data_IF_792208887557
#
_entry.id   IF_792208887557
#
_cell.length_a   1.000
_cell.length_b   1.000
_cell.length_c   1.000
_cell.angle_alpha   90.00
_cell.angle_beta   90.00
_cell.angle_gamma   90.00
#
_symmetry.space_group_name_H-M   'P 1'
#
loop_
_entity.id
_entity.type
_entity.pdbx_description
1 polymer ?
#
# COMPACT_ATOMS: atom_id res chain seq x y z
N UNK A 1 -12.38 -9.04 12.91
CA UNK A 1 -12.53 -8.31 11.60
C UNK A 1 -11.54 -8.90 10.64
N UNK A 2 -10.12 -8.17 10.63
CA UNK A 2 -8.88 -9.01 9.34
C UNK A 2 -8.73 -10.67 9.61
N UNK A 3 -8.79 -10.78 10.44
CA UNK A 3 -8.42 -12.71 10.45
C UNK A 3 -10.32 -13.35 9.62
N UNK A 4 -10.73 -12.58 9.86
CA UNK A 4 -12.38 -13.76 9.57
C UNK A 4 -12.41 -12.91 7.90
N UNK A 5 -11.97 -11.79 7.49
CA UNK A 5 -11.82 -11.93 6.00
C UNK A 5 -11.32 -12.75 5.05
N UNK A 6 -10.39 -13.20 5.63
CA UNK A 6 -9.36 -14.37 4.93
C UNK A 6 -9.17 -15.51 5.76
N UNK A 7 -10.24 -16.12 6.28
CA UNK A 7 -10.33 -17.53 7.10
C UNK A 7 -10.97 -18.41 5.56
N UNK A 8 -11.13 -17.98 4.45
CA UNK A 8 -11.41 -18.85 3.65
C UNK A 8 -10.76 -18.72 2.50
N UNK A 9 -9.41 -18.49 2.77
CA UNK A 9 -8.22 -18.63 1.55
C UNK A 9 -7.52 -19.56 1.97
N UNK A 10 -6.91 -20.49 0.78
CA UNK A 10 -7.00 -21.59 0.73
C UNK A 10 -4.97 -21.85 1.16
N UNK A 11 -4.38 -20.96 1.58
CA UNK A 11 -2.78 -20.04 1.78
C UNK A 11 -2.84 -20.10 2.84
N UNK A 12 -1.37 -19.87 3.47
CA UNK A 12 -1.20 -19.38 4.68
C UNK A 12 -1.26 -18.26 5.14
N UNK A 13 -1.73 -17.46 6.02
CA UNK A 13 -2.09 -16.13 6.38
C UNK A 13 -1.20 -15.69 7.50
N UNK A 14 -0.57 -14.83 7.50
CA UNK A 14 -0.02 -14.29 8.97
C UNK A 14 -0.14 -12.74 9.19
N UNK A 15 -0.96 -12.19 9.95
CA UNK A 15 -1.54 -11.05 9.97
C UNK A 15 -0.22 -10.31 11.31
N UNK A 16 -0.30 -8.84 11.23
CA UNK A 16 0.82 -8.48 12.28
C UNK A 16 0.07 -7.07 12.82
N UNK A 17 -0.67 -6.71 13.81
CA UNK A 17 -0.80 -5.67 13.93
C UNK A 17 0.09 -4.54 14.45
N UNK A 18 0.73 -3.41 13.83
CA UNK A 18 1.39 -2.52 13.87
C UNK A 18 1.51 -1.59 12.66
N UNK A 19 2.26 -0.41 13.27
CA UNK A 19 2.94 0.43 11.94
C UNK A 19 3.02 -0.04 11.22
N UNK A 20 2.79 0.23 9.80
CA UNK A 20 3.28 -0.29 8.53
C UNK A 20 4.66 -0.18 8.56
N UNK A 21 5.22 1.47 8.38
CA UNK A 21 6.42 2.34 8.07
C UNK A 21 7.25 1.47 9.19
N UNK A 22 7.17 1.29 10.13
CA UNK A 22 8.00 0.37 11.53
C UNK A 22 8.02 -0.91 11.11
N UNK A 23 6.92 -1.92 10.86
CA UNK A 23 7.25 -3.17 10.13
C UNK A 23 7.98 -3.18 8.75
N UNK A 24 7.68 -2.48 8.25
CA UNK A 24 8.59 -2.62 6.69
C UNK A 24 10.25 -2.18 6.96
N UNK A 25 10.42 -1.59 8.03
CA UNK A 25 11.75 -1.23 8.37
C UNK A 25 12.41 -1.85 9.33
N UNK A 26 11.92 -2.54 10.15
CA UNK A 26 12.15 -3.93 11.01
C UNK A 26 12.08 -5.15 10.14
N UNK A 27 11.69 -5.01 9.06
CA UNK A 27 11.64 -6.39 8.00
C UNK A 27 12.38 -7.06 7.69
N UNK A 28 12.99 -8.05 8.21
CA UNK A 28 13.96 -9.02 7.09
C UNK A 28 14.17 -9.94 6.15
N UNK A 29 12.85 -10.85 6.28
CA UNK A 29 12.60 -11.92 5.47
C UNK A 29 12.48 -11.19 3.71
N UNK A 30 13.17 -11.87 3.06
CA UNK A 30 12.82 -11.69 1.40
C UNK A 30 11.48 -11.60 1.08
N UNK A 31 10.68 -10.92 0.34
CA UNK A 31 9.33 -10.92 -0.25
C UNK A 31 9.60 -10.80 -1.92
N UNK A 32 8.56 -11.70 -2.48
CA UNK A 32 8.73 -11.53 -3.75
C UNK A 32 7.58 -10.13 -4.11
N UNK A 33 6.53 -9.63 -3.38
CA UNK A 33 5.88 -8.99 -3.86
C UNK A 33 5.59 -7.64 -2.65
N UNK A 34 5.10 -6.85 -2.66
CA UNK A 34 4.98 -5.70 -1.45
C UNK A 34 3.81 -5.18 -2.51
N UNK A 35 2.65 -5.04 -1.36
CA UNK A 35 1.86 -4.08 -1.85
C UNK A 35 0.90 -3.39 -1.08
N UNK A 36 1.07 -1.94 -1.01
CA UNK A 36 0.21 -1.03 -0.40
C UNK A 36 -0.74 0.14 -1.22
N UNK A 37 -2.32 -0.32 -0.21
CA UNK A 37 -3.07 0.05 -0.82
C UNK A 37 -3.63 1.63 0.13
N UNK A 38 -4.14 2.76 -0.31
CA UNK A 38 -4.12 4.03 0.52
C UNK A 38 -4.15 4.29 1.83
N UNK A 39 -2.63 4.08 1.69
CA UNK A 39 -1.83 4.32 2.99
C UNK A 39 -0.80 5.17 3.09
N UNK A 40 0.13 4.99 1.89
CA UNK A 40 1.02 5.69 1.76
C UNK A 40 1.10 7.42 1.63
N UNK A 41 0.02 7.83 1.32
CA UNK A 41 -0.21 9.71 1.56
C UNK A 41 -0.58 9.81 2.90
N UNK A 42 -0.46 9.11 4.53
CA UNK A 42 0.04 9.45 5.59
C UNK A 42 1.31 9.84 6.11
N UNK A 43 2.47 9.01 5.10
CA UNK A 43 3.56 9.68 4.89
C UNK A 43 4.03 10.80 4.29
N UNK A 44 5.00 11.85 4.98
CA UNK A 44 5.77 12.57 4.73
C UNK A 44 6.72 12.28 3.22
N UNK A 45 7.03 13.39 2.43
CA UNK A 45 7.92 12.76 1.66
C UNK A 45 9.48 11.90 2.15
N UNK A 46 10.06 12.00 3.25
CA UNK A 46 11.04 12.05 3.80
C UNK A 46 10.64 10.45 4.23
N UNK A 47 9.36 10.11 5.04
CA UNK A 47 8.84 8.72 5.20
C UNK A 47 9.24 7.68 3.69
N UNK A 48 8.25 8.45 2.80
CA UNK A 48 7.55 7.76 1.36
C UNK A 48 9.21 7.10 1.25
N UNK A 49 10.36 8.03 1.01
CA UNK A 49 11.70 7.65 0.73
C UNK A 49 12.30 6.56 1.32
N UNK A 50 11.91 6.73 2.79
CA UNK A 50 12.38 5.67 3.52
C UNK A 50 12.03 4.71 3.45
N UNK A 51 10.25 4.38 3.25
CA UNK A 51 9.78 3.17 2.92
C UNK A 51 10.34 2.61 1.54
N UNK A 52 10.44 3.38 1.01
CA UNK A 52 10.83 2.90 -0.85
C UNK A 52 11.94 2.13 -0.55
N UNK A 53 13.28 2.61 0.07
CA UNK A 53 14.22 1.76 0.55
C UNK A 53 14.07 0.73 1.18
N UNK A 54 13.51 0.60 2.57
CA UNK A 54 12.84 -0.40 3.00
C UNK A 54 12.25 -1.83 2.01
N UNK A 55 11.50 -1.04 1.08
CA UNK A 55 10.89 -2.23 0.08
C UNK A 55 11.74 -2.54 -0.59
N UNK A 56 12.59 -2.10 -0.91
CA UNK A 56 13.72 -2.20 -2.14
C UNK A 56 14.43 -3.25 -1.63
N UNK A 57 15.15 -3.05 -0.18
CA UNK A 57 15.56 -4.09 0.50
C UNK A 57 15.00 -5.28 0.24
N UNK A 58 13.98 -5.29 0.97
CA UNK A 58 13.23 -6.65 1.26
C UNK A 58 12.84 -7.43 -0.20
N UNK A 59 12.97 -6.71 -1.16
CA UNK A 59 12.35 -6.72 -2.95
C UNK A 59 13.55 -7.97 -3.44
N UNK A 60 15.05 -8.07 -2.70
CA UNK A 60 16.10 -8.21 -3.35
C UNK A 60 16.38 -7.96 -4.51
N UNK A 61 16.15 -6.58 -4.80
CA UNK A 61 16.15 -6.03 -6.32
C UNK A 61 14.93 -6.73 -7.60
N UNK A 62 14.74 -7.46 -7.20
CA UNK A 62 14.23 -8.56 -8.51
C UNK A 62 12.27 -8.51 -8.51
N UNK A 63 11.93 -8.26 -7.06
CA UNK A 63 10.35 -8.05 -6.59
C UNK A 63 9.25 -7.06 -7.33
N UNK A 64 8.23 -6.61 -7.19
CA UNK A 64 7.13 -6.19 -7.45
C UNK A 64 7.00 -4.93 -6.02
N UNK A 65 6.77 -3.85 -6.53
CA UNK A 65 6.62 -3.13 -5.35
C UNK A 65 5.29 -2.49 -6.04
N UNK A 66 4.22 -2.57 -5.41
CA UNK A 66 2.69 -2.19 -6.29
C UNK A 66 2.15 -1.35 -5.38
N UNK A 67 2.15 -0.17 -5.27
CA UNK A 67 1.13 1.33 -5.01
C UNK A 67 -0.07 1.14 -5.48
N UNK A 68 -1.14 1.50 -5.16
CA UNK A 68 -2.58 2.18 -4.99
C UNK A 68 -2.71 3.23 -4.01
N UNK A 69 -2.74 4.24 -4.76
CA UNK A 69 -2.87 5.98 -3.69
C UNK A 69 -3.95 6.57 -4.71
N UNK A 70 -4.61 7.05 -4.13
CA UNK A 70 -5.12 8.35 -4.95
C UNK A 70 -4.38 9.67 -5.15
N UNK A 71 -3.65 9.27 -5.91
CA UNK A 71 -2.41 10.75 -6.21
C UNK A 71 -3.34 11.51 -6.96
N UNK A 72 -2.59 12.57 -7.07
CA UNK A 72 -2.52 13.47 -8.13
C UNK A 72 -2.44 13.12 -9.07
N UNK A 73 -2.65 13.36 -10.18
CA UNK A 73 -1.43 13.94 -11.33
C UNK A 73 -1.08 14.76 -11.89
N UNK A 74 0.35 14.98 -12.68
CA UNK A 74 1.06 15.75 -12.69
C UNK A 74 0.23 17.06 -13.23
N UNK A 75 0.53 18.16 -13.12
CA UNK A 75 -0.33 19.46 -13.34
C UNK A 75 -1.87 19.24 -12.66
N UNK A 76 -2.24 18.19 -12.14
CA UNK A 76 -3.61 18.03 -11.64
C UNK A 76 -4.13 18.98 -10.46
N UNK A 77 -4.92 19.83 -10.81
CA UNK A 77 -5.48 20.75 -9.32
C UNK A 77 -6.51 19.49 -8.46
N UNK A 78 -6.25 20.55 -6.73
CA UNK A 78 -7.19 19.47 -6.06
C UNK A 78 -8.26 19.02 -6.34
N UNK A 79 -9.21 20.22 -6.65
CA UNK A 79 -10.47 20.04 -7.16
C UNK A 79 -11.21 19.38 -7.86
N UNK A 80 -9.75 19.46 -8.95
CA UNK A 80 -10.06 18.09 -10.41
C UNK A 80 -9.97 16.81 -10.08
N UNK A 81 -8.95 16.31 -9.15
CA UNK A 81 -8.63 15.72 -8.65
C UNK A 81 -9.79 14.59 -7.45
N UNK A 82 -10.06 15.39 -6.94
CA UNK A 82 -11.58 15.15 -5.92
C UNK A 82 -12.40 14.79 -6.67
N UNK A 83 -13.19 15.40 -7.71
CA UNK A 83 -14.06 14.82 -9.05
C UNK A 83 -13.91 13.48 -9.26
N UNK A 84 -12.58 13.58 -9.93
CA UNK A 84 -12.15 12.04 -10.52
C UNK A 84 -12.14 10.73 -9.74
N UNK A 85 -11.58 11.13 -8.24
CA UNK A 85 -11.76 9.93 -7.30
C UNK A 85 -13.23 9.92 -6.84
N UNK A 86 -14.30 11.03 -6.83
CA UNK A 86 -15.51 10.37 -6.65
C UNK A 86 -16.25 9.47 -7.28
N UNK A 87 -16.09 9.69 -9.00
CA UNK A 87 -15.99 8.92 -9.98
C UNK A 87 -15.46 6.97 -9.69
N UNK A 88 -14.34 7.22 -9.11
CA UNK A 88 -13.75 6.28 -9.01
C UNK A 88 -14.55 5.21 -7.44
N UNK A 89 -15.11 6.07 -6.62
CA UNK A 89 -15.51 5.04 -5.55
C UNK A 89 -17.09 4.10 -5.42
N UNK A 90 -16.96 4.43 -6.79
CA UNK A 90 -18.43 3.73 -7.14
C UNK A 90 -17.91 2.19 -7.82
N UNK A 91 -17.04 2.64 -8.61
CA UNK A 91 -16.36 1.04 -9.23
C UNK A 91 -15.57 0.36 -8.53
N UNK A 92 -15.27 0.68 -7.07
CA UNK A 92 -14.36 -0.14 -6.09
C UNK A 92 -14.70 -0.58 -4.89
N UNK A 93 -16.70 -0.77 -4.90
CA UNK A 93 -17.26 -1.53 -4.42
C UNK A 93 -17.20 -2.91 -3.92
N UNK A 94 -16.31 -3.55 -4.95
CA UNK A 94 -15.79 -4.77 -4.71
C UNK A 94 -14.62 -5.18 -3.60
N UNK A 95 -14.52 -3.85 -3.09
CA UNK A 95 -13.04 -3.93 -2.17
C UNK A 95 -13.49 -2.78 -0.85
N UNK A 96 -14.79 -2.12 -0.69
CA UNK A 96 -15.01 -1.68 -0.14
C UNK A 96 -16.27 -2.62 1.11
#
# INVERSE_FOLDING_TARGET
MAAQELDGLPCPVALRCNDFAQAMAEWSEPVDVIWIGMSLHHLPATGKAQLMRDARRSLGGKGLFIIWEPALFEGEERLSWLARFSLLRDEWSAVS
#
